data_IF_232833403643
#
_entry.id   IF_232833403643
#
_cell.length_a   1.000
_cell.length_b   1.000
_cell.length_c   1.000
_cell.angle_alpha   90.00
_cell.angle_beta   90.00
_cell.angle_gamma   90.00
#
_symmetry.space_group_name_H-M   'P 1'
#
loop_
_entity.id
_entity.type
_entity.pdbx_description
1 polymer ?
#
# COMPACT_ATOMS: atom_id res chain seq x y z
N UNK A 1 -13.15 -25.11 -13.85
CA UNK A 1 -12.82 -24.81 -12.28
C UNK A 1 -11.56 -24.12 -12.02
N UNK A 2 -12.77 -22.75 -11.58
CA UNK A 2 -11.79 -21.52 -11.03
C UNK A 2 -10.76 -21.56 -10.00
N UNK A 3 -9.21 -22.09 -9.99
CA UNK A 3 -8.64 -21.58 -8.76
C UNK A 3 -8.78 -20.61 -8.35
N UNK A 4 -9.24 -20.04 -7.10
CA UNK A 4 -8.89 -18.93 -6.10
C UNK A 4 -7.88 -19.04 -5.71
N UNK A 5 -6.51 -18.36 -5.66
CA UNK A 5 -5.45 -18.58 -4.94
C UNK A 5 -5.93 -18.41 -3.45
N UNK A 6 -5.86 -19.59 -2.97
CA UNK A 6 -5.67 -19.50 -1.44
C UNK A 6 -4.75 -18.69 -0.57
N UNK A 7 -3.87 -18.43 -1.49
CA UNK A 7 -2.63 -16.87 -1.17
C UNK A 7 -3.10 -15.51 -0.79
N UNK A 8 -3.91 -15.28 -1.63
CA UNK A 8 -4.64 -13.53 -1.72
C UNK A 8 -5.28 -13.53 -0.31
N UNK A 9 -6.05 -14.25 0.12
CA UNK A 9 -7.11 -14.14 1.05
C UNK A 9 -5.96 -14.54 2.42
N UNK A 10 -5.05 -15.22 2.95
CA UNK A 10 -4.11 -15.11 3.90
C UNK A 10 -3.34 -13.98 3.46
N UNK A 11 -2.85 -13.51 2.60
CA UNK A 11 -1.75 -12.14 2.75
C UNK A 11 -3.22 -11.27 2.93
N UNK A 12 -3.99 -10.70 2.83
CA UNK A 12 -5.04 -9.72 2.92
C UNK A 12 -5.48 -9.93 4.36
N UNK A 13 -5.92 -11.17 4.56
CA UNK A 13 -6.09 -11.46 6.22
C UNK A 13 -4.68 -10.75 7.25
N UNK A 14 -3.50 -11.26 6.56
CA UNK A 14 -2.59 -10.78 7.37
C UNK A 14 -1.92 -9.16 7.67
N UNK A 15 -2.70 -8.49 6.47
CA UNK A 15 -2.92 -6.79 6.27
C UNK A 15 -3.48 -6.52 6.96
N UNK A 16 -4.86 -7.17 6.90
CA UNK A 16 -6.26 -6.52 8.07
C UNK A 16 -5.68 -6.33 9.26
N UNK A 17 -5.61 -7.61 9.78
CA UNK A 17 -4.54 -7.96 11.33
C UNK A 17 -3.80 -6.58 11.64
N UNK A 18 -2.89 -6.03 10.90
CA UNK A 18 -1.76 -5.47 10.98
C UNK A 18 -2.36 -3.57 11.11
N UNK A 19 -3.45 -3.67 10.06
CA UNK A 19 -3.74 -2.45 9.88
C UNK A 19 -4.81 -1.92 11.08
N UNK A 20 -5.60 -2.99 11.52
CA UNK A 20 -5.95 -2.99 12.85
C UNK A 20 -5.15 -3.23 14.38
N UNK A 21 -4.17 -3.73 14.60
CA UNK A 21 -3.33 -3.36 15.41
C UNK A 21 -2.48 -1.74 15.51
N UNK A 22 -2.23 -1.24 13.97
CA UNK A 22 -1.99 0.08 13.91
C UNK A 22 -2.82 1.13 14.56
N UNK A 23 -4.06 0.64 14.16
CA UNK A 23 -5.85 1.45 14.69
C UNK A 23 -5.65 1.42 16.42
N UNK A 24 -5.18 0.30 17.38
CA UNK A 24 -5.26 0.07 18.51
C UNK A 24 -4.22 1.00 19.08
N UNK A 25 -2.78 1.55 18.18
CA UNK A 25 -1.89 1.83 18.80
C UNK A 25 -2.04 3.10 18.26
N UNK A 26 -3.27 3.66 17.37
CA UNK A 26 -3.03 5.13 17.29
C UNK A 26 -4.50 5.38 16.70
N UNK A 27 -5.52 5.42 17.87
CA UNK A 27 -6.85 5.92 17.69
C UNK A 27 -7.34 6.73 17.00
N UNK A 28 -8.35 6.57 16.23
CA UNK A 28 -8.57 7.71 15.80
C UNK A 28 -10.39 8.30 16.23
N UNK A 29 -9.88 9.81 17.18
CA UNK A 29 -10.82 10.27 17.59
C UNK A 29 -12.07 10.57 17.45
N UNK A 30 -13.50 10.30 18.00
CA UNK A 30 -14.74 9.58 17.40
C UNK A 30 -15.07 8.50 16.72
N UNK A 31 -14.09 7.72 16.37
CA UNK A 31 -14.20 6.43 15.93
C UNK A 31 -14.27 5.35 16.60
N UNK A 32 -15.07 4.17 15.83
CA UNK A 32 -15.03 2.84 16.99
C UNK A 32 -14.96 1.96 15.24
N UNK A 33 -13.65 0.77 16.14
CA UNK A 33 -13.77 -0.19 14.75
C UNK A 33 -14.04 -1.84 15.53
N UNK A 34 -14.72 -2.90 15.61
CA UNK A 34 -14.24 -3.85 15.60
C UNK A 34 -14.80 -5.01 14.02
N UNK A 35 -14.32 -5.69 14.63
CA UNK A 35 -14.34 -7.33 13.96
C UNK A 35 -15.68 -8.27 14.75
N UNK A 36 -16.41 -8.10 14.41
CA UNK A 36 -17.87 -8.93 14.79
C UNK A 36 -17.18 -10.23 15.14
N UNK A 37 -17.18 -11.50 13.85
CA UNK A 37 -16.60 -12.33 13.81
C UNK A 37 -15.13 -12.23 13.85
N UNK A 38 -14.11 -12.52 14.31
CA UNK A 38 -12.56 -12.90 14.48
C UNK A 38 -12.33 -14.12 13.28
N UNK A 39 -13.22 -14.97 13.01
CA UNK A 39 -12.95 -15.97 11.74
C UNK A 39 -13.56 -14.96 10.47
N UNK A 40 -13.79 -13.95 10.73
CA UNK A 40 -14.25 -13.28 8.90
C UNK A 40 -13.93 -11.94 9.11
N UNK A 41 -12.81 -11.66 9.16
CA UNK A 41 -11.60 -10.03 9.25
C UNK A 41 -12.18 -9.01 7.93
N UNK A 42 -12.58 -9.81 7.21
CA UNK A 42 -13.29 -9.20 6.07
C UNK A 42 -14.64 -8.12 5.92
N UNK A 43 -15.67 -8.50 7.59
CA UNK A 43 -16.28 -7.50 7.36
C UNK A 43 -15.67 -6.90 8.91
N UNK A 44 -15.83 -5.49 9.10
CA UNK A 44 -15.87 -4.37 10.21
C UNK A 44 -16.82 -3.64 10.20
N UNK A 45 -17.24 -3.50 11.33
CA UNK A 45 -18.13 -2.83 11.67
C UNK A 45 -17.43 -1.43 12.46
N UNK A 46 -18.19 -0.19 12.12
CA UNK A 46 -17.39 1.09 12.37
C UNK A 46 -18.74 2.03 13.55
N UNK A 47 -18.07 2.79 13.88
CA UNK A 47 -19.15 3.32 14.88
C UNK A 47 -18.75 5.14 14.34
N UNK A 48 -19.13 6.28 14.23
CA UNK A 48 -18.42 7.13 13.61
C UNK A 48 -19.47 8.63 14.46
N UNK A 49 -19.03 9.03 15.42
CA UNK A 49 -19.16 10.17 15.73
C UNK A 49 -19.02 11.40 14.98
N UNK A 50 -19.59 11.96 14.85
CA UNK A 50 -20.04 13.22 13.91
C UNK A 50 -19.22 14.82 14.58
N UNK A 51 -18.13 15.15 14.28
CA UNK A 51 -17.53 16.17 15.76
C UNK A 51 -17.84 17.49 15.07
N UNK A 52 -18.44 17.77 13.53
CA UNK A 52 -18.72 19.09 12.96
C UNK A 52 -19.37 19.33 11.82
N UNK A 53 -20.10 20.28 11.33
CA UNK A 53 -20.93 20.42 10.65
C UNK A 53 -22.36 20.30 10.99
N UNK A 54 -23.77 20.37 10.19
CA UNK A 54 -24.77 20.43 10.74
C UNK A 54 -25.23 18.76 11.84
N UNK A 55 -24.70 17.80 11.91
CA UNK A 55 -25.06 16.87 12.54
C UNK A 55 -24.27 16.50 12.76
N UNK A 56 -23.54 17.78 14.08
CA UNK A 56 -22.81 17.01 15.36
C UNK A 56 -23.50 16.57 16.21
N UNK A 57 -22.51 15.30 16.90
CA UNK A 57 -23.22 14.39 17.82
C UNK A 57 -23.82 13.27 17.66
N UNK A 58 -23.97 13.52 16.49
CA UNK A 58 -24.70 12.14 15.83
C UNK A 58 -23.57 10.85 15.58
N UNK A 59 -23.91 9.90 16.07
CA UNK A 59 -23.48 8.55 15.81
C UNK A 59 -24.09 7.81 14.57
N UNK A 60 -22.63 7.30 13.63
CA UNK A 60 -23.47 7.01 12.73
C UNK A 60 -22.79 5.30 12.10
N UNK A 61 -23.43 4.00 12.70
CA UNK A 61 -23.24 2.65 12.43
C UNK A 61 -22.88 2.46 10.86
N UNK A 62 -21.64 2.16 10.51
CA UNK A 62 -21.19 1.45 9.30
C UNK A 62 -20.51 0.28 9.69
N UNK A 63 -20.40 -0.91 8.05
CA UNK A 63 -20.41 -1.82 7.42
C UNK A 63 -18.93 -1.67 6.71
N UNK A 64 -17.52 -1.56 6.92
CA UNK A 64 -16.73 -1.90 5.55
C UNK A 64 -16.60 -3.42 5.46
N UNK A 65 -16.52 -3.49 3.86
CA UNK A 65 -16.27 -4.81 3.87
C UNK A 65 -14.90 -5.07 2.82
N UNK A 66 -14.12 -5.34 3.30
CA UNK A 66 -12.34 -5.79 2.61
C UNK A 66 -12.73 -6.99 1.48
N UNK A 67 -12.00 -6.60 0.36
CA UNK A 67 -11.86 -7.64 -0.45
C UNK A 67 -10.58 -8.82 -0.39
N UNK A 68 -10.97 -10.08 -0.82
CA UNK A 68 -9.69 -11.03 -0.48
C UNK A 68 -8.53 -10.62 -1.12
N UNK A 69 -8.47 -9.87 -1.73
CA UNK A 69 -7.10 -9.39 -2.51
C UNK A 69 -6.17 -7.81 -1.61
N UNK A 70 -7.28 -7.66 -0.39
CA UNK A 70 -6.76 -6.57 0.04
C UNK A 70 -5.30 -6.97 0.27
N UNK A 71 -4.46 -5.32 -0.02
CA UNK A 71 -4.68 -3.62 -0.38
C UNK A 71 -4.96 -3.22 -1.68
N UNK A 72 -4.63 -4.53 -2.59
CA UNK A 72 -4.95 -4.49 -4.17
C UNK A 72 -5.93 -4.09 -4.56
N UNK A 73 -7.53 -3.95 -4.08
CA UNK A 73 -8.32 -3.89 -4.14
C UNK A 73 -8.79 -2.82 -2.73
N UNK A 74 -9.54 -1.33 -2.73
CA UNK A 74 -9.47 -0.93 -1.46
C UNK A 74 -10.87 -1.66 -0.34
N UNK A 75 -11.50 -1.03 0.21
CA UNK A 75 -12.35 -1.54 1.22
C UNK A 75 -13.50 -0.95 0.56
N UNK A 76 -15.26 -1.22 0.73
CA UNK A 76 -16.31 -0.41 0.49
C UNK A 76 -16.85 -0.51 1.53
N UNK A 77 -17.51 0.52 1.91
CA UNK A 77 -18.74 1.10 3.32
C UNK A 77 -19.84 1.33 2.95
N UNK A 78 -20.63 0.80 3.71
CA UNK A 78 -21.84 1.19 3.79
C UNK A 78 -22.50 1.52 4.76
N UNK A 79 -23.54 2.61 5.44
CA UNK A 79 -24.78 2.60 6.34
C UNK A 79 -24.81 0.95 6.72
N UNK A 80 -24.93 1.09 7.92
CA UNK A 80 -25.83 -0.32 8.16
C UNK A 80 -26.97 -0.97 7.94
N UNK A 81 -27.21 -1.76 7.64
CA UNK A 81 -28.56 -2.19 7.37
C UNK A 81 -29.93 -1.95 8.19
N UNK A 82 -30.98 -1.33 8.35
CA UNK A 82 -31.94 -0.94 8.90
C UNK A 82 -31.62 0.66 9.44
N UNK A 83 -30.66 1.54 9.48
CA UNK A 83 -30.58 2.52 9.45
C UNK A 83 -30.27 3.78 8.39
N UNK A 84 -31.64 4.02 8.31
CA UNK A 84 -32.41 4.63 6.91
C UNK A 84 -32.01 6.04 6.76
N UNK A 85 -30.47 6.32 6.87
CA UNK A 85 -29.45 7.44 6.49
C UNK A 85 -29.25 7.27 5.24
N UNK A 86 -29.36 7.84 3.98
CA UNK A 86 -29.84 8.15 2.45
C UNK A 86 -29.35 9.63 2.22
N UNK A 87 -29.38 9.43 0.95
CA UNK A 87 -29.03 10.80 -0.10
C UNK A 87 -29.59 12.02 0.48
N UNK A 88 -30.86 11.91 1.19
CA UNK A 88 -31.54 12.98 2.15
C UNK A 88 -30.52 13.22 3.35
N UNK A 89 -29.86 12.75 3.84
CA UNK A 89 -28.77 13.27 5.47
C UNK A 89 -27.56 13.74 3.74
N UNK A 90 -27.39 12.70 2.87
CA UNK A 90 -26.30 13.35 2.33
C UNK A 90 -25.76 13.20 0.61
N UNK A 91 -25.93 14.18 0.09
CA UNK A 91 -25.78 13.98 -1.31
C UNK A 91 -24.82 12.55 -2.08
N UNK A 92 -23.88 12.10 -0.93
CA UNK A 92 -22.98 10.60 -1.59
C UNK A 92 -23.62 9.70 -1.27
N UNK A 93 -24.78 9.54 -0.67
CA UNK A 93 -25.13 8.79 -0.20
C UNK A 93 -26.03 7.96 -1.25
N UNK A 94 -25.93 6.60 -1.92
CA UNK A 94 -26.87 5.59 -2.59
C UNK A 94 -27.67 4.85 -1.75
N UNK A 95 -28.74 4.32 -2.30
CA UNK A 95 -29.35 2.94 -2.09
C UNK A 95 -28.79 1.85 -2.18
N UNK A 96 -28.12 0.75 -1.59
CA UNK A 96 -27.94 -0.63 -2.12
C UNK A 96 -28.66 -1.04 -0.77
N UNK A 97 -29.96 -2.02 -1.18
CA UNK A 97 -30.76 -3.03 -0.42
C UNK A 97 -30.07 -4.18 -0.24
N UNK A 98 -28.99 -4.61 -0.34
CA UNK A 98 -27.90 -5.98 -0.01
C UNK A 98 -27.83 -5.73 1.37
N UNK A 99 -26.43 -4.41 1.00
CA UNK A 99 -25.58 -4.17 2.11
C UNK A 99 -25.77 -3.09 3.07
N UNK A 100 -26.83 -2.47 2.70
CA UNK A 100 -27.54 -0.84 3.76
C UNK A 100 -26.76 -0.16 2.35
N UNK A 101 -27.18 1.26 3.00
CA UNK A 101 -27.06 2.44 1.82
C UNK A 101 -25.09 2.92 1.57
N UNK A 102 -24.51 2.24 0.50
CA UNK A 102 -23.54 2.64 0.12
C UNK A 102 -22.76 4.04 -0.19
N UNK A 103 -21.34 4.65 0.67
CA UNK A 103 -20.99 5.29 0.56
C UNK A 103 -20.57 5.89 -0.76
N UNK A 104 -20.55 6.71 -1.60
CA UNK A 104 -19.72 7.31 -2.55
C UNK A 104 -18.59 8.55 -2.30
N UNK A 105 -17.29 7.45 -2.14
CA UNK A 105 -16.23 8.02 -1.75
C UNK A 105 -15.01 7.87 -2.87
N UNK A 106 -14.62 8.56 -3.04
CA UNK A 106 -13.50 8.07 -4.21
C UNK A 106 -12.58 7.01 -3.11
N UNK A 107 -11.60 6.84 -2.17
CA UNK A 107 -11.14 5.96 -1.33
C UNK A 107 -11.96 4.80 -1.48
N UNK A 108 -13.08 4.57 -1.61
CA UNK A 108 -14.31 3.63 -1.17
C UNK A 108 -14.25 2.99 -2.49
N UNK A 109 -14.35 1.00 -2.90
CA UNK A 109 -14.76 0.61 -3.75
C UNK A 109 -15.61 0.78 -4.30
N UNK A 110 -16.91 1.42 -3.32
CA UNK A 110 -18.37 1.20 -4.08
C UNK A 110 -18.77 1.75 -4.94
N UNK A 111 -18.15 2.65 -5.72
CA UNK A 111 -18.46 3.24 -6.89
C UNK A 111 -17.62 3.64 -7.57
N UNK A 112 -16.48 2.37 -7.67
CA UNK A 112 -15.07 2.41 -8.73
C UNK A 112 -15.15 2.37 -10.07
N UNK A 113 -16.46 1.73 -10.51
CA UNK A 113 -16.53 1.50 -11.88
C UNK A 113 -17.14 2.92 -12.51
N UNK A 114 -18.05 3.95 -11.70
CA UNK A 114 -18.44 5.00 -12.29
C UNK A 114 -17.26 6.47 -12.43
N UNK A 115 -15.83 6.03 -12.04
CA UNK A 115 -14.59 7.21 -12.34
C UNK A 115 -13.67 6.55 -13.27
N UNK A 116 -14.53 5.45 -13.89
CA UNK A 116 -13.73 5.15 -15.09
C UNK A 116 -13.82 5.50 -16.26
N UNK A 117 -14.89 5.95 -16.50
CA UNK A 117 -15.33 7.10 -17.29
C UNK A 117 -15.00 8.64 -17.56
N UNK A 118 -14.38 8.92 -16.60
CA UNK A 118 -14.01 10.62 -16.81
C UNK A 118 -12.66 11.06 -17.06
N UNK A 119 -11.89 9.89 -17.65
CA UNK A 119 -10.25 10.55 -18.22
C UNK A 119 -10.35 9.62 -19.81
N UNK A 120 -11.16 9.68 -20.35
CA UNK A 120 -10.72 8.91 -21.87
C UNK A 120 -10.55 8.31 -22.27
N UNK A 121 -11.11 7.26 -21.79
CA UNK A 121 -11.16 5.54 -22.13
C UNK A 121 -9.92 5.07 -22.12
N UNK A 122 -8.76 5.15 -21.54
CA UNK A 122 -7.66 4.01 -21.33
C UNK A 122 -7.48 4.10 -19.85
N UNK A 123 -7.55 2.55 -19.58
CA UNK A 123 -7.73 2.08 -18.78
C UNK A 123 -6.86 2.60 -17.69
N UNK A 124 -7.39 3.81 -16.81
CA UNK A 124 -6.91 4.25 -15.55
C UNK A 124 -8.31 3.94 -14.64
N UNK A 125 -8.03 2.56 -13.17
CA UNK A 125 -8.44 2.21 -12.62
C UNK A 125 -9.09 3.89 -11.69
N UNK A 126 -10.23 3.30 -11.44
CA UNK A 126 -12.42 4.85 -10.74
C UNK A 126 -11.74 4.73 -9.83
N UNK A 127 -10.69 4.71 -8.91
CA UNK A 127 -10.69 5.04 -7.55
C UNK A 127 -9.45 5.92 -7.17
N UNK A 128 -9.57 6.67 -6.35
CA UNK A 128 -8.21 7.26 -5.53
C UNK A 128 -7.79 6.55 -4.87
N UNK A 129 -8.33 5.09 -4.39
CA UNK A 129 -7.57 3.94 -3.32
C UNK A 129 -5.75 3.79 -3.96
N UNK A 130 -5.43 3.78 -3.38
CA UNK A 130 -4.03 3.00 -3.95
C UNK A 130 -3.56 1.88 -2.07
N UNK A 131 -3.05 0.76 -3.17
CA UNK A 131 -2.71 -0.44 -2.01
C UNK A 131 -1.51 -0.10 -0.69
N UNK A 132 -1.06 1.55 -1.14
CA UNK A 132 -0.47 2.49 0.25
C UNK A 132 -1.40 2.62 0.83
N UNK A 133 -2.39 3.24 1.31
CA UNK A 133 -3.05 3.53 2.23
C UNK A 133 -3.84 2.31 2.92
N UNK A 134 -3.96 2.85 4.16
CA UNK A 134 -4.39 2.23 5.19
C UNK A 134 -6.24 2.02 5.70
N UNK A 135 -6.68 0.89 5.94
CA UNK A 135 -7.58 1.08 7.20
C UNK A 135 -7.83 2.54 7.97
N UNK A 136 -6.80 3.05 8.45
CA UNK A 136 -6.85 4.35 9.03
C UNK A 136 -6.64 5.33 8.34
N UNK A 137 -6.83 5.32 7.02
CA UNK A 137 -6.73 6.67 5.80
C UNK A 137 -7.69 6.24 5.24
N UNK A 138 -8.51 5.34 5.20
CA UNK A 138 -9.92 5.28 5.14
C UNK A 138 -10.77 5.49 5.81
N UNK A 139 -10.73 5.05 6.90
CA UNK A 139 -11.75 5.69 8.22
C UNK A 139 -11.48 6.91 8.38
N UNK A 140 -9.93 7.82 8.54
CA UNK A 140 -10.45 9.14 8.66
C UNK A 140 -10.63 9.80 7.42
N UNK A 141 -11.14 9.40 5.93
CA UNK A 141 -11.82 9.98 4.96
C UNK A 141 -13.13 9.88 5.08
N UNK A 142 -13.58 8.74 5.99
CA UNK A 142 -15.20 8.36 6.40
C UNK A 142 -15.53 9.22 7.28
N UNK A 143 -14.73 10.08 8.24
CA UNK A 143 -15.20 11.18 9.38
C UNK A 143 -15.00 12.46 8.18
N UNK A 144 -14.03 12.71 8.11
CA UNK A 144 -14.29 13.96 6.95
C UNK A 144 -15.76 13.73 6.25
N UNK A 145 -16.13 12.55 5.36
CA UNK A 145 -16.99 12.88 4.57
C UNK A 145 -18.17 13.59 5.58
N UNK A 146 -18.61 12.39 6.56
CA UNK A 146 -19.83 12.80 7.18
C UNK A 146 -20.04 14.44 7.55
N UNK A 147 -18.58 14.85 8.29
CA UNK A 147 -18.67 16.21 8.33
C UNK A 147 -19.22 17.34 7.07
N UNK A 148 -19.04 17.11 6.02
CA UNK A 148 -19.58 17.80 5.03
C UNK A 148 -20.70 16.85 4.49
N UNK A 149 -21.55 17.00 4.58
CA UNK A 149 -22.92 16.04 3.91
C UNK A 149 -23.33 16.55 2.38
N UNK A 150 -22.74 17.60 1.36
CA UNK A 150 -22.98 17.72 0.44
C UNK A 150 -24.26 17.86 -0.18
N UNK A 151 -24.51 18.35 0.73
CA UNK A 151 -26.57 18.74 0.17
C UNK A 151 -26.91 19.91 -0.46
N UNK A 152 -27.72 20.07 -1.44
CA UNK A 152 -27.98 20.91 -1.87
C UNK A 152 -28.23 22.29 -1.72
N UNK A 153 -29.05 21.88 -0.42
CA UNK A 153 -29.46 23.20 0.25
C UNK A 153 -28.95 22.60 1.80
N UNK A 154 -29.14 23.41 2.69
CA UNK A 154 -28.55 23.07 4.16
C UNK A 154 -29.83 22.72 4.68
N UNK A 155 -29.57 21.33 5.96
CA UNK A 155 -30.44 20.54 6.35
C UNK A 155 -31.42 21.02 7.25
N UNK A 156 -32.88 20.83 7.22
CA UNK A 156 -33.89 21.76 7.90
C UNK A 156 -33.55 20.75 9.56
N UNK A 157 -33.84 21.77 10.65
CA UNK A 157 -34.06 21.69 11.97
C UNK A 157 -34.80 20.34 12.26
N UNK A 158 -35.92 19.83 11.62
CA UNK A 158 -36.79 18.91 11.95
C UNK A 158 -36.10 18.06 11.15
N UNK A 159 -35.15 17.86 10.36
CA UNK A 159 -35.04 16.36 9.62
C UNK A 159 -33.78 16.16 10.83
N UNK A 160 -33.04 16.99 11.40
CA UNK A 160 -31.83 16.96 12.12
C UNK A 160 -31.95 15.85 13.50
N UNK A 161 -34.01 16.43 13.70
CA UNK A 161 -34.07 16.05 14.67
C UNK A 161 -34.48 14.60 14.68
N UNK A 162 -35.06 14.05 13.48
CA UNK A 162 -35.60 12.89 12.73
C UNK A 162 -34.39 12.26 12.94
N UNK A 163 -33.00 12.44 12.58
CA UNK A 163 -31.93 11.89 12.14
C UNK A 163 -31.77 11.02 13.60
N UNK A 164 -31.99 11.90 14.59
CA UNK A 164 -31.31 12.01 16.20
C UNK A 164 -32.07 10.63 16.85
N UNK A 165 -33.32 10.81 16.19
CA UNK A 165 -34.70 10.19 17.07
C UNK A 165 -34.05 8.83 16.01
N UNK A 166 -33.87 8.34 14.45
CA UNK A 166 -33.63 7.18 14.28
C UNK A 166 -32.33 6.24 14.50
N UNK A 167 -31.40 7.64 14.60
CA UNK A 167 -30.23 6.86 15.04
C UNK A 167 -30.26 6.28 16.71
N UNK A 168 -30.69 7.18 17.44
CA UNK A 168 -31.01 6.98 18.97
C UNK A 168 -31.89 5.40 19.20
N UNK A 169 -32.96 5.17 17.94
CA UNK A 169 -33.66 4.18 18.15
C UNK A 169 -32.98 3.19 17.71
N UNK A 170 -31.49 3.22 16.67
CA UNK A 170 -31.44 1.92 15.55
C UNK A 170 -30.21 0.91 17.25
N UNK A 171 -30.73 0.00 16.70
CA UNK A 171 -29.79 -1.13 17.00
C UNK A 171 -29.33 -2.30 16.30
N UNK A 172 -27.87 -2.52 15.90
CA UNK A 172 -27.36 -3.72 15.23
C UNK A 172 -27.29 -4.91 15.49
N UNK A 173 -28.04 -5.80 14.86
CA UNK A 173 -28.69 -7.05 15.04
C UNK A 173 -26.88 -8.17 15.25
N UNK A 174 -26.02 -7.65 14.26
CA UNK A 174 -25.18 -8.23 14.27
C UNK A 174 -23.88 -8.15 15.22
N UNK A 175 -23.32 -7.00 15.88
CA UNK A 175 -22.58 -6.71 16.73
C UNK A 175 -23.16 -5.93 18.03
N UNK A 176 -24.95 -5.77 18.16
CA UNK A 176 -25.40 -5.35 19.39
C UNK A 176 -25.22 -3.80 19.34
N UNK A 177 -24.86 -3.36 18.35
CA UNK A 177 -24.58 -1.52 18.75
C UNK A 177 -25.96 -1.05 19.28
N UNK A 178 -26.41 -0.08 20.14
CA UNK A 178 -26.69 0.80 20.12
C UNK A 178 -26.41 2.48 20.59
N UNK A 179 -27.06 3.38 20.40
CA UNK A 179 -26.67 4.52 20.83
C UNK A 179 -26.02 4.63 22.10
N UNK A 180 -26.85 3.94 23.33
CA UNK A 180 -26.56 4.23 24.85
C UNK A 180 -25.56 3.19 25.03
N UNK A 181 -24.99 1.61 24.26
CA UNK A 181 -23.97 1.16 24.33
C UNK A 181 -23.28 1.48 23.27
N UNK A 182 -22.17 1.72 22.64
CA UNK A 182 -21.64 2.04 21.36
C UNK A 182 -21.35 0.99 21.04
N UNK A 183 -21.08 0.13 20.53
CA UNK A 183 -20.12 -1.53 20.05
C UNK A 183 -20.15 -1.43 18.14
N UNK A 184 -18.94 -0.97 17.95
CA UNK A 184 -17.52 -0.88 18.54
C UNK A 184 -17.80 0.78 19.95
N UNK A 185 -16.70 0.20 21.26
CA UNK A 185 -16.88 2.31 21.36
C UNK A 185 -16.25 2.80 20.84
N UNK A 186 -16.44 4.30 20.93
CA UNK A 186 -15.84 5.47 20.36
C UNK A 186 -14.82 6.13 21.29
N UNK A 187 -13.43 5.71 20.89
CA UNK A 187 -12.44 6.81 21.85
C UNK A 187 -13.19 8.27 21.25
N UNK A 188 -12.62 8.45 22.97
CA UNK A 188 -13.31 9.86 23.03
C UNK A 188 -12.03 10.84 22.92
N UNK A 189 -12.60 12.12 22.46
CA UNK A 189 -11.81 13.53 22.29
C UNK A 189 -11.25 13.93 24.22
N UNK A 190 -10.74 13.34 24.65
CA UNK A 190 -9.82 14.04 25.66
C UNK A 190 -8.94 12.70 26.41
N UNK A 191 -7.83 12.48 26.12
CA UNK A 191 -7.08 11.95 27.48
C UNK A 191 -5.61 13.06 26.58
N UNK A 192 -5.58 13.70 27.91
CA UNK A 192 -4.16 14.83 28.02
C UNK A 192 -2.80 13.64 28.07
N UNK A 193 -1.87 13.35 27.25
CA UNK A 193 -0.69 12.89 27.48
C UNK A 193 -0.08 13.04 28.14
N UNK A 194 0.96 13.14 29.40
CA UNK A 194 1.73 13.87 30.11
C UNK A 194 3.47 13.64 29.94
N UNK A 195 3.90 14.70 30.87
CA UNK A 195 5.50 15.37 30.18
C UNK A 195 6.39 14.57 30.75
N UNK A 196 6.47 13.14 31.03
CA UNK A 196 7.53 12.50 31.08
C UNK A 196 8.13 11.93 29.90
N UNK A 197 7.59 12.24 28.67
CA UNK A 197 8.27 11.10 27.09
C UNK A 197 9.52 11.72 26.52
N UNK A 198 9.72 12.59 27.17
CA UNK A 198 11.07 13.49 25.79
C UNK A 198 11.99 12.86 25.51
N UNK A 199 12.68 12.12 26.57
CA UNK A 199 14.31 11.13 25.88
C UNK A 199 14.05 9.96 24.75
N UNK A 200 12.48 9.24 25.45
CA UNK A 200 12.29 8.15 25.22
C UNK A 200 12.08 8.37 23.29
N UNK A 201 10.73 9.72 23.50
CA UNK A 201 10.42 9.96 21.89
C UNK A 201 11.51 9.94 21.23
N UNK A 202 12.34 10.58 21.57
CA UNK A 202 13.47 10.86 20.34
C UNK A 202 14.05 9.42 20.06
N UNK A 203 14.12 8.59 20.84
CA UNK A 203 15.35 7.18 20.21
C UNK A 203 13.70 6.26 19.48
N UNK A 204 12.49 6.61 19.92
CA UNK A 204 11.37 5.77 19.27
C UNK A 204 11.31 6.86 18.01
N UNK A 205 11.27 7.81 17.97
CA UNK A 205 11.70 9.01 16.56
C UNK A 205 12.10 8.23 15.63
N UNK A 206 13.74 8.25 15.82
CA UNK A 206 14.56 7.36 15.08
C UNK A 206 14.41 5.86 14.18
N UNK A 207 13.81 5.36 15.40
CA UNK A 207 13.64 3.59 15.31
C UNK A 207 12.37 4.24 14.10
N UNK A 208 11.35 4.62 14.22
CA UNK A 208 10.28 4.91 13.61
C UNK A 208 10.07 5.23 12.11
N UNK A 209 11.61 6.37 12.12
CA UNK A 209 11.64 6.87 10.74
C UNK A 209 12.58 5.67 10.00
N UNK A 210 13.39 4.78 10.59
CA UNK A 210 14.04 3.80 9.90
C UNK A 210 13.53 3.22 9.79
N UNK A 211 12.23 2.14 10.66
CA UNK A 211 11.36 1.21 10.29
C UNK A 211 10.28 1.56 8.98
N UNK A 212 9.91 2.95 9.08
CA UNK A 212 9.46 3.37 7.78
C UNK A 212 10.13 3.48 6.11
N UNK A 213 11.39 3.77 6.16
CA UNK A 213 12.43 3.65 5.26
C UNK A 213 12.38 2.51 4.45
N UNK A 214 11.94 1.41 5.50
CA UNK A 214 12.41 -0.05 5.71
C UNK A 214 11.20 -0.54 5.67
N UNK A 215 10.02 -0.17 5.36
CA UNK A 215 8.69 -0.92 4.97
C UNK A 215 8.40 -0.89 3.49
N UNK A 216 7.73 -2.29 3.26
CA UNK A 216 7.09 -2.32 1.76
C UNK A 216 5.78 -1.50 1.92
N UNK A 217 5.72 -0.41 0.67
CA UNK A 217 4.49 0.19 0.51
C UNK A 217 2.92 -0.14 0.65
N UNK A 218 3.15 -1.86 -0.11
CA UNK A 218 1.82 -2.19 -0.24
C UNK A 218 1.73 -2.87 0.86
N UNK A 219 2.40 -4.17 2.16
CA UNK A 219 2.06 -5.22 2.62
C UNK A 219 2.11 -4.56 4.47
N UNK A 220 2.47 -3.84 3.92
CA UNK A 220 3.34 -3.10 5.73
C UNK A 220 4.29 -3.37 6.22
N UNK A 221 4.76 -4.68 5.86
CA UNK A 221 6.15 -5.25 6.27
C UNK A 221 7.28 -4.62 6.66
N UNK A 222 7.91 -4.53 7.45
CA UNK A 222 9.09 -4.16 7.79
C UNK A 222 10.38 -5.18 7.87
N UNK A 223 11.65 -5.22 7.48
CA UNK A 223 12.56 -6.16 7.50
C UNK A 223 13.30 -6.19 8.86
N UNK A 224 12.70 -5.34 9.72
CA UNK A 224 13.03 -5.12 10.74
C UNK A 224 12.42 -6.68 12.02
N UNK A 225 11.20 -6.25 11.39
CA UNK A 225 10.30 -7.80 11.97
C UNK A 225 9.85 -8.80 11.93
N UNK A 226 9.45 -8.32 10.11
CA UNK A 226 9.47 -9.57 9.32
C UNK A 226 10.72 -9.80 8.37
N UNK A 227 10.69 -11.13 8.10
CA UNK A 227 11.63 -12.39 7.28
C UNK A 227 11.11 -11.50 5.99
N UNK A 228 11.25 -10.38 5.48
CA UNK A 228 10.69 -10.05 4.07
C UNK A 228 12.12 -9.70 2.80
N UNK A 229 11.92 -10.10 1.60
CA UNK A 229 12.83 -9.28 0.40
C UNK A 229 12.03 -7.97 0.12
N UNK A 230 13.02 -7.01 0.46
CA UNK A 230 12.52 -5.63 -0.24
C UNK A 230 13.25 -5.20 -1.62
N UNK A 231 12.61 -4.38 -2.10
CA UNK A 231 13.27 -4.10 -3.61
C UNK A 231 12.66 -2.92 -4.12
N UNK A 232 13.22 -2.51 -5.28
CA UNK A 232 12.79 -1.22 -6.14
C UNK A 232 11.97 -1.88 -7.05
N UNK A 233 10.28 -1.45 -7.31
CA UNK A 233 9.21 -1.42 -8.96
C UNK A 233 10.40 -0.57 -9.56
N UNK A 234 10.84 -0.97 -11.07
CA UNK A 234 11.44 -1.06 -12.24
C UNK A 234 10.67 -0.86 -13.41
N UNK A 235 10.34 0.20 -14.09
CA UNK A 235 9.99 0.26 -15.30
C UNK A 235 11.39 0.23 -16.30
N UNK A 236 11.24 -0.83 -16.97
CA UNK A 236 12.40 -1.17 -17.81
C UNK A 236 11.44 -1.37 -19.43
N UNK A 237 12.04 -0.64 -20.04
CA UNK A 237 11.81 -0.77 -21.51
C UNK A 237 13.35 -1.03 -22.14
N UNK A 238 13.37 -1.20 -23.60
CA UNK A 238 14.20 -1.28 -24.49
C UNK A 238 14.58 -0.57 -25.92
N UNK A 239 15.64 0.49 -25.88
CA UNK A 239 15.54 1.33 -27.04
C UNK A 239 15.70 0.61 -28.67
N UNK A 240 15.60 1.48 -29.17
CA UNK A 240 15.53 0.26 -30.87
C UNK A 240 16.61 -0.60 -31.07
N UNK A 241 17.72 -0.45 -30.29
CA UNK A 241 19.20 -0.99 -30.61
C UNK A 241 19.24 -2.31 -29.33
N UNK A 242 18.07 -2.39 -28.75
CA UNK A 242 18.01 -3.51 -27.51
C UNK A 242 18.22 -2.88 -25.93
N UNK A 243 18.81 -1.63 -26.03
CA UNK A 243 19.82 -1.50 -24.79
C UNK A 243 18.29 -1.24 -23.96
N UNK A 244 19.12 -1.25 -22.53
CA UNK A 244 18.59 -1.13 -21.20
C UNK A 244 17.54 0.39 -21.04
N UNK A 245 16.53 0.77 -20.47
CA UNK A 245 16.07 1.85 -20.35
C UNK A 245 15.30 1.96 -19.23
N UNK A 246 15.55 1.19 -18.33
CA UNK A 246 15.17 1.48 -16.15
C UNK A 246 14.86 2.97 -15.99
N UNK A 247 14.08 2.22 -15.65
CA UNK A 247 13.05 3.55 -14.25
C UNK A 247 12.51 3.29 -13.16
N UNK A 248 13.56 3.84 -12.10
CA UNK A 248 13.17 3.32 -10.60
C UNK A 248 11.67 4.17 -10.02
N UNK A 249 11.27 3.55 -10.28
CA UNK A 249 9.90 3.40 -8.72
C UNK A 249 10.07 3.81 -7.38
N UNK A 250 10.65 5.44 -6.84
CA UNK A 250 11.06 5.25 -5.31
C UNK A 250 9.93 5.29 -4.44
N UNK A 251 9.75 3.86 -4.66
CA UNK A 251 9.26 3.13 -3.36
C UNK A 251 9.30 1.79 -2.64
N UNK A 252 9.83 0.99 -1.51
CA UNK A 252 9.78 -0.31 -1.72
C UNK A 252 8.70 -1.34 -1.82
N UNK A 253 8.85 -2.11 -2.27
CA UNK A 253 8.13 -3.36 -2.73
C UNK A 253 8.25 -4.49 -2.14
N UNK A 254 7.68 -5.51 -1.51
CA UNK A 254 8.24 -6.69 -1.09
C UNK A 254 7.95 -7.36 -2.14
N UNK A 255 8.89 -8.27 -2.54
CA UNK A 255 8.57 -9.69 -3.36
C UNK A 255 7.33 -10.62 -3.56
N UNK A 256 6.82 -10.61 -2.13
CA UNK A 256 5.30 -11.00 -2.25
C UNK A 256 4.29 -9.77 -2.96
N UNK A 257 4.52 -8.94 -2.40
CA UNK A 257 3.71 -8.22 -3.52
C UNK A 257 3.78 -7.95 -4.74
N UNK A 258 5.06 -8.23 -5.17
CA UNK A 258 4.65 -7.86 -6.40
C UNK A 258 4.40 -9.18 -7.12
N UNK A 259 4.68 -10.30 -6.29
CA UNK A 259 4.35 -11.94 -6.88
C UNK A 259 2.69 -11.87 -7.18
N UNK A 260 2.08 -11.47 -6.06
CA UNK A 260 0.49 -10.47 -6.18
C UNK A 260 0.09 -10.29 -7.66
N UNK A 261 0.74 -9.16 -7.39
CA UNK A 261 0.50 -7.83 -8.99
C UNK A 261 0.43 -8.98 -10.05
N UNK A 262 1.60 -9.74 -10.21
CA UNK A 262 1.76 -10.96 -11.12
C UNK A 262 0.64 -12.16 -11.51
N UNK A 263 0.23 -12.62 -10.52
CA UNK A 263 -0.76 -13.31 -10.32
C UNK A 263 -2.39 -13.28 -10.52
N UNK A 264 -2.59 -11.73 -10.00
CA UNK A 264 -3.42 -10.76 -10.40
C UNK A 264 -4.03 -10.92 -11.88
N UNK A 265 -2.96 -10.57 -12.95
CA UNK A 265 -2.62 -10.23 -13.67
C UNK A 265 -3.03 -11.42 -14.88
N UNK A 266 -3.05 -12.66 -14.29
CA UNK A 266 -3.52 -14.22 -14.88
C UNK A 266 -2.10 -14.80 -15.37
N UNK A 267 -1.18 -13.75 -15.12
CA UNK A 267 0.04 -14.61 -15.45
C UNK A 267 0.73 -15.96 -14.42
N UNK A 268 0.72 -16.75 -15.04
CA UNK A 268 1.05 -18.03 -14.85
C UNK A 268 2.56 -18.44 -15.28
N UNK A 269 2.33 -17.63 -16.34
CA UNK A 269 4.06 -17.81 -17.39
C UNK A 269 4.27 -16.63 -17.88
N UNK A 270 4.58 -15.78 -17.33
CA UNK A 270 5.35 -14.37 -17.90
C UNK A 270 6.36 -14.81 -19.10
N UNK A 271 5.88 -15.04 -20.40
CA UNK A 271 6.90 -15.33 -21.16
C UNK A 271 7.97 -13.69 -22.10
N UNK A 272 6.83 -12.06 -21.47
CA UNK A 272 7.23 -11.08 -21.90
C UNK A 272 6.81 -9.64 -20.72
N UNK A 273 7.69 -9.95 -19.26
CA UNK A 273 7.57 -8.53 -18.78
C UNK A 273 7.16 -7.29 -19.12
N UNK A 274 8.28 -6.90 -20.27
CA UNK A 274 8.10 -5.68 -20.82
C UNK A 274 6.76 -5.22 -21.48
N UNK A 275 6.00 -5.93 -21.85
CA UNK A 275 4.57 -5.89 -22.33
C UNK A 275 3.33 -5.99 -21.30
N UNK A 276 3.69 -5.62 -20.14
CA UNK A 276 2.66 -5.82 -18.84
C UNK A 276 3.26 -4.61 -18.15
N UNK A 277 2.38 -4.08 -17.27
CA UNK A 277 2.43 -3.00 -16.81
C UNK A 277 1.26 -2.78 -15.14
N UNK A 278 2.32 -3.13 -14.08
CA UNK A 278 1.68 -3.16 -13.05
C UNK A 278 1.87 -1.55 -12.13
N UNK A 279 0.76 -1.14 -11.48
CA UNK A 279 0.75 0.21 -10.77
C UNK A 279 1.52 0.19 -9.30
N UNK A 280 2.62 0.80 -9.23
CA UNK A 280 3.13 1.64 -8.01
C UNK A 280 1.97 1.67 -6.86
N UNK A 281 2.50 2.03 -5.38
CA UNK A 281 1.17 3.12 -4.67
C UNK A 281 1.74 3.93 -4.85
N UNK A 282 2.42 4.84 -5.55
CA UNK A 282 2.27 5.99 -5.95
C UNK A 282 1.64 5.94 -7.52
N UNK A 283 1.77 4.93 -7.96
CA UNK A 283 0.86 5.04 -9.41
C UNK A 283 1.57 5.21 -9.85
N UNK A 284 2.61 5.19 -10.32
CA UNK A 284 3.54 4.45 -11.27
C UNK A 284 3.71 3.50 -11.59
N UNK A 285 3.80 3.56 -12.91
CA UNK A 285 4.17 2.04 -13.83
C UNK A 285 5.19 1.82 -13.27
N UNK A 286 5.47 0.04 -13.30
CA UNK A 286 6.22 -0.81 -13.40
C UNK A 286 5.95 -1.57 -14.17
N UNK A 287 7.30 -2.88 -14.23
CA UNK A 287 7.06 -4.33 -15.29
C UNK A 287 7.53 -4.98 -14.40
N UNK A 288 9.49 -4.56 -13.77
CA UNK A 288 10.28 -5.66 -13.33
C UNK A 288 10.09 -5.17 -11.67
N UNK A 289 11.07 -5.66 -10.96
CA UNK A 289 11.57 -5.81 -9.62
C UNK A 289 13.06 -6.33 -9.20
N UNK A 290 13.11 -5.74 -8.56
CA UNK A 290 14.91 -5.42 -8.60
C UNK A 290 15.07 -5.56 -6.26
N UNK A 291 15.25 -6.95 -6.17
CA UNK A 291 15.89 -6.55 -4.53
C UNK A 291 17.42 -6.04 -4.09
N UNK A 292 17.19 -5.50 -3.54
CA UNK A 292 18.24 -4.58 -2.44
C UNK A 292 19.21 -5.61 -1.72
N UNK A 293 20.12 -4.73 -1.28
CA UNK A 293 21.11 -5.24 -0.47
C UNK A 293 21.01 -4.82 0.74
N UNK A 294 20.39 -4.81 1.91
CA UNK A 294 20.43 -4.76 3.14
C UNK A 294 21.18 -5.11 3.89
N UNK A 295 21.23 -6.00 3.87
CA UNK A 295 22.20 -6.52 4.87
C UNK A 295 23.07 -7.62 4.41
N UNK A 296 24.24 -8.72 5.33
CA UNK A 296 24.27 -9.82 4.60
C UNK A 296 23.52 -10.95 5.43
N UNK A 297 22.51 -10.89 6.18
CA UNK A 297 21.83 -12.06 6.43
C UNK A 297 20.18 -11.68 5.31
N UNK A 298 19.88 -10.76 4.72
CA UNK A 298 19.00 -10.16 3.98
C UNK A 298 19.42 -10.74 2.13
N UNK A 299 20.39 -10.36 2.49
CA UNK A 299 21.08 -11.18 0.84
C UNK A 299 21.00 -12.38 1.12
N UNK A 300 21.18 -13.44 1.99
CA UNK A 300 21.44 -14.79 1.69
C UNK A 300 20.37 -15.16 1.76
N UNK A 301 19.29 -14.65 2.16
CA UNK A 301 17.65 -14.98 2.28
C UNK A 301 17.16 -15.14 0.52
N UNK A 302 18.10 -13.63 -0.35
CA UNK A 302 16.94 -13.42 -1.01
C UNK A 302 17.85 -13.91 -2.47
N UNK A 303 19.16 -14.44 -1.89
CA UNK A 303 20.10 -13.87 -3.08
C UNK A 303 19.65 -14.91 -4.48
N UNK A 304 18.82 -16.27 -4.19
CA UNK A 304 18.00 -17.08 -5.56
C UNK A 304 17.48 -15.89 -6.21
N UNK A 305 16.46 -15.09 -5.57
CA UNK A 305 15.23 -14.17 -6.15
C UNK A 305 16.22 -12.90 -6.87
N UNK A 306 17.67 -12.39 -6.10
CA UNK A 306 17.54 -11.02 -6.43
C UNK A 306 18.39 -11.41 -8.19
N UNK A 307 19.59 -12.75 -8.27
CA UNK A 307 19.81 -13.54 -9.36
C UNK A 307 18.95 -13.72 -10.28
N UNK A 308 17.81 -13.97 -9.94
CA UNK A 308 16.44 -14.31 -10.98
C UNK A 308 16.27 -13.25 -11.26
N UNK A 309 15.84 -12.13 -10.49
CA UNK A 309 15.52 -10.55 -10.97
C UNK A 309 16.07 -9.87 -12.18
N UNK A 310 17.78 -10.09 -11.92
CA UNK A 310 19.04 -9.08 -12.54
C UNK A 310 18.70 -10.53 -13.65
N UNK A 311 18.63 -11.16 -13.89
CA UNK A 311 18.82 -12.33 -15.37
C UNK A 311 17.84 -12.08 -16.00
N UNK A 312 16.15 -12.05 -15.50
CA UNK A 312 15.18 -11.48 -16.13
C UNK A 312 15.09 -9.86 -16.48
N UNK A 313 15.63 -9.25 -16.19
CA UNK A 313 15.84 -7.63 -16.19
C UNK A 313 16.65 -7.44 -17.90
N UNK A 314 17.34 -8.21 -17.81
CA UNK A 314 18.96 -8.45 -18.33
C UNK A 314 18.30 -8.86 -19.86
N UNK A 315 17.53 -10.30 -19.60
CA UNK A 315 17.24 -11.32 -21.26
C UNK A 315 15.74 -10.72 -21.33
N UNK A 316 14.82 -10.41 -20.92
CA UNK A 316 13.72 -9.82 -21.01
C UNK A 316 12.63 -10.88 -20.60
N UNK A 317 13.02 -12.33 -20.28
CA UNK A 317 12.03 -12.98 -20.53
C UNK A 317 12.21 -13.99 -19.39
N UNK A 318 11.40 -14.86 -18.63
CA UNK A 318 11.49 -15.65 -17.73
C UNK A 318 11.39 -17.53 -18.66
N UNK A 319 12.18 -17.23 -19.23
CA UNK A 319 12.66 -18.77 -19.36
C UNK A 319 13.35 -19.44 -18.60
N UNK A 320 12.61 -20.85 -18.40
CA UNK A 320 13.82 -21.89 -17.19
C UNK A 320 14.55 -23.08 -18.11
N UNK A 321 15.42 -22.00 -19.04
CA UNK A 321 16.33 -22.42 -20.21
C UNK A 321 17.82 -22.04 -19.25
N UNK A 322 19.02 -22.92 -19.53
CA UNK A 322 19.93 -22.43 -18.55
C UNK A 322 20.78 -20.96 -19.80
N UNK A 323 20.43 -20.68 -20.99
CA UNK A 323 20.66 -19.64 -21.55
C UNK A 323 20.32 -18.60 -20.85
N UNK A 324 19.17 -18.51 -20.26
CA UNK A 324 18.58 -17.30 -19.11
C UNK A 324 18.81 -17.55 -17.91
N UNK A 325 20.05 -18.25 -17.52
CA UNK A 325 20.55 -18.55 -16.14
C UNK A 325 21.31 -16.81 -15.71
N UNK A 326 21.34 -16.89 -14.21
CA UNK A 326 22.00 -15.83 -13.81
C UNK A 326 23.65 -15.65 -14.03
N UNK A 327 23.79 -14.97 -15.14
CA UNK A 327 25.50 -14.89 -15.59
C UNK A 327 25.86 -13.72 -14.30
N UNK A 328 27.33 -13.49 -14.12
CA UNK A 328 27.45 -12.38 -13.20
C UNK A 328 27.98 -10.99 -14.00
N UNK A 329 28.13 -10.92 -15.12
CA UNK A 329 28.07 -10.11 -16.33
C UNK A 329 26.58 -9.29 -16.10
N UNK A 330 25.77 -10.15 -15.61
CA UNK A 330 24.67 -9.58 -16.06
C UNK A 330 24.28 -8.19 -14.74
N UNK A 331 24.50 -8.59 -13.76
CA UNK A 331 24.29 -7.69 -12.69
C UNK A 331 25.39 -6.37 -12.75
N UNK A 332 26.88 -6.03 -13.73
CA UNK A 332 27.43 -5.28 -13.81
C UNK A 332 26.42 -4.64 -14.94
N UNK A 333 25.72 -5.21 -16.32
CA UNK A 333 24.78 -4.64 -16.79
C UNK A 333 23.93 -3.83 -16.52
N UNK A 334 22.99 -4.26 -15.64
CA UNK A 334 21.96 -3.81 -15.20
C UNK A 334 22.15 -3.29 -14.22
N UNK A 335 22.94 -3.28 -12.95
CA UNK A 335 23.20 -2.38 -11.74
C UNK A 335 23.70 -0.90 -12.43
N UNK A 336 24.65 -0.97 -13.18
CA UNK A 336 25.66 0.18 -13.96
C UNK A 336 24.74 1.01 -14.59
N UNK A 337 23.43 0.25 -15.26
CA UNK A 337 22.77 1.13 -15.98
C UNK A 337 21.87 1.82 -15.53
N UNK A 338 20.86 1.17 -14.43
CA UNK A 338 20.29 1.63 -13.64
C UNK A 338 20.70 3.05 -13.32
N UNK A 339 22.10 2.51 -12.37
CA UNK A 339 22.91 3.53 -11.60
C UNK A 339 22.97 5.12 -12.32
N UNK A 340 23.60 4.82 -13.76
CA UNK A 340 23.64 6.11 -14.62
C UNK A 340 22.48 6.73 -14.93
N UNK A 341 21.48 6.01 -15.38
CA UNK A 341 20.27 6.37 -15.69
C UNK A 341 19.76 8.05 -14.31
N UNK A 342 20.01 6.77 -13.32
CA UNK A 342 19.58 7.57 -11.79
C UNK A 342 20.21 9.12 -11.75
N UNK A 343 21.42 8.61 -12.00
CA UNK A 343 22.39 9.87 -12.01
C UNK A 343 22.00 10.74 -12.71
N UNK A 344 21.97 10.95 -14.04
CA UNK A 344 21.08 11.32 -15.35
C UNK A 344 19.96 12.29 -15.07
N UNK A 345 19.24 11.40 -14.45
CA UNK A 345 18.02 11.81 -14.28
C UNK A 345 17.77 12.89 -12.52
N UNK A 346 18.36 12.61 -11.61
CA UNK A 346 18.91 13.49 -10.73
C UNK A 346 19.69 14.92 -10.87
N UNK A 347 20.82 14.60 -11.77
CA UNK A 347 21.05 16.07 -12.44
C UNK A 347 20.54 16.73 -12.95
N UNK A 348 19.56 16.13 -14.02
CA UNK A 348 18.36 17.17 -14.55
C UNK A 348 17.50 17.77 -14.31
N UNK A 349 17.04 17.55 -12.45
CA UNK A 349 15.99 17.82 -11.59
C UNK A 349 14.68 17.43 -12.05
N UNK A 350 14.88 15.83 -12.71
CA UNK A 350 13.55 15.11 -13.08
C UNK A 350 13.03 14.02 -11.90
N UNK A 351 13.61 14.12 -10.88
CA UNK A 351 13.52 13.12 -9.45
C UNK A 351 13.27 14.28 -8.40
N UNK A 352 11.69 14.14 -8.73
CA UNK A 352 11.03 15.34 -7.31
C UNK A 352 11.67 14.76 -6.18
N UNK A 353 12.22 13.67 -5.90
CA UNK A 353 12.70 13.99 -4.25
C UNK A 353 13.70 13.69 -4.08
N UNK A 354 15.01 14.45 -4.38
CA UNK A 354 16.40 14.29 -4.15
C UNK A 354 16.79 13.23 -3.67
N UNK A 355 16.77 13.24 -2.16
CA UNK A 355 17.20 12.46 -1.00
C UNK A 355 16.95 10.78 -1.31
N UNK A 356 15.67 10.28 -1.66
CA UNK A 356 14.67 8.99 -1.63
C UNK A 356 15.61 8.37 -3.45
N UNK A 357 15.57 9.51 -4.16
CA UNK A 357 16.65 9.26 -5.51
C UNK A 357 18.00 9.29 -5.24
N UNK A 358 18.49 9.79 -4.20
CA UNK A 358 20.05 9.03 -4.03
C UNK A 358 19.94 8.06 -2.96
N UNK A 359 19.30 7.62 -2.12
CA UNK A 359 19.10 6.26 -1.41
C UNK A 359 19.07 5.40 -1.92
N UNK A 360 18.12 5.33 -2.59
CA UNK A 360 17.96 4.41 -4.02
C UNK A 360 19.11 3.89 -4.65
N UNK A 361 19.92 5.10 -5.51
CA UNK A 361 21.09 5.10 -6.14
C UNK A 361 22.11 3.96 -5.08
N UNK A 362 22.31 4.77 -3.95
CA UNK A 362 23.14 3.96 -2.29
C UNK A 362 23.14 2.31 -2.73
N UNK A 363 21.66 2.31 -2.54
CA UNK A 363 21.20 0.75 -2.72
C UNK A 363 21.87 -0.02 -3.93
N UNK A 364 21.75 0.38 -4.69
CA UNK A 364 22.19 -0.78 -6.04
C UNK A 364 23.98 -0.26 -6.51
N UNK A 365 24.30 0.92 -5.48
CA UNK A 365 25.50 0.65 -5.25
C UNK A 365 25.84 -0.43 -4.44
N UNK A 366 25.77 -0.13 -3.72
CA UNK A 366 25.81 -1.19 -2.07
C UNK A 366 25.01 -2.85 -3.00
N UNK A 367 24.42 -3.11 -3.46
CA UNK A 367 24.37 -4.25 -3.95
C UNK A 367 25.74 -4.41 -5.22
N UNK A 368 25.76 -3.91 -6.03
CA UNK A 368 26.57 -3.87 -7.17
C UNK A 368 28.50 -4.01 -6.70
N UNK A 369 28.42 -3.32 -5.39
CA UNK A 369 29.85 -3.76 -4.82
C UNK A 369 29.74 -5.22 -3.84
N UNK A 370 28.63 -5.45 -3.22
CA UNK A 370 28.40 -6.82 -2.88
C UNK A 370 28.42 -7.97 -3.82
N UNK A 371 28.07 -7.70 -5.18
CA UNK A 371 28.35 -8.33 -6.06
C UNK A 371 29.93 -8.73 -6.40
N UNK A 372 30.88 -7.36 -6.80
CA UNK A 372 32.33 -7.55 -6.60
C UNK A 372 32.83 -8.51 -5.75
N UNK A 373 32.48 -8.37 -4.79
CA UNK A 373 33.23 -9.36 -3.73
C UNK A 373 32.96 -10.72 -3.89
N UNK A 374 31.51 -10.60 -4.10
CA UNK A 374 31.53 -12.67 -4.06
C UNK A 374 31.67 -12.93 -5.81
N UNK A 375 32.21 -12.13 -6.61
CA UNK A 375 32.77 -12.81 -8.06
C UNK A 375 33.48 -11.71 -8.56
N UNK A 376 34.91 -11.88 -8.23
CA UNK A 376 35.65 -11.30 -7.92
C UNK A 376 36.34 -11.00 -9.81
N UNK A 377 35.40 -11.72 -10.44
CA UNK A 377 35.77 -11.47 -11.81
C UNK A 377 35.27 -10.45 -12.30
N UNK A 378 34.27 -9.86 -11.63
CA UNK A 378 33.65 -8.72 -11.74
C UNK A 378 34.78 -7.24 -11.87
N UNK A 379 35.31 -7.37 -10.86
CA UNK A 379 35.95 -6.44 -10.02
C UNK A 379 37.05 -5.84 -10.92
N UNK A 380 37.85 -7.59 -12.30
CA UNK A 380 38.69 -7.35 -13.62
C UNK A 380 38.44 -6.82 -14.41
N UNK A 381 37.06 -6.64 -14.92
CA UNK A 381 36.66 -6.27 -15.89
C UNK A 381 36.49 -4.69 -15.02
N UNK A 382 35.84 -4.36 -13.98
CA UNK A 382 35.86 -2.72 -14.09
C UNK A 382 36.82 -2.38 -13.58
N UNK A 383 38.42 -3.22 -13.49
CA UNK A 383 39.78 -2.58 -12.86
C UNK A 383 40.01 -2.16 -11.88
N UNK A 384 39.02 -2.39 -10.69
CA UNK A 384 38.65 -1.90 -8.85
C UNK A 384 38.97 -3.04 -8.14
N UNK A 385 39.88 -3.67 -8.64
CA UNK A 385 40.14 -4.94 -7.43
C UNK A 385 41.14 -4.17 -6.29
N UNK A 386 42.18 -3.19 -7.05
CA UNK A 386 43.01 -2.60 -5.99
C UNK A 386 42.09 -1.32 -5.35
N UNK A 387 41.88 -0.57 -5.51
CA UNK A 387 41.15 0.68 -4.79
C UNK A 387 39.93 0.51 -3.79
N UNK A 388 39.47 -0.83 -4.42
CA UNK A 388 38.26 -1.18 -3.05
C UNK A 388 38.67 -1.72 -2.02
N UNK A 389 40.24 -2.53 -2.15
CA UNK A 389 40.39 -3.43 -0.87
C UNK A 389 40.88 -2.44 0.11
N UNK A 390 41.51 -1.19 -0.81
CA UNK A 390 42.28 -0.29 0.22
C UNK A 390 41.33 0.62 1.01
N UNK A 391 40.32 0.54 0.47
CA UNK A 391 39.06 1.60 1.44
C UNK A 391 38.20 0.97 2.41
N UNK A 392 38.75 -0.41 2.53
CA UNK A 392 38.10 -0.95 3.62
C UNK A 392 38.99 -1.61 5.05
N UNK A 393 40.04 -0.92 4.68
CA UNK A 393 41.01 -1.07 6.20
C UNK A 393 41.20 0.07 6.57
N UNK A 394 40.40 1.15 6.54
CA UNK A 394 40.28 2.31 7.15
C UNK A 394 38.25 2.50 7.53
#
# INVERSE_FOLDING_TARGET
MSFKPQNTRVAATKRIIRDLKDLDKLPIPGLGVTCPDESDPFVLHCNVLINDGPYHGVMIHLILHIPEDYPLTGPAGNIAPGLEFDSRYHGHIHQDYRNGHSLCNDLLTNFAFYFRSVDGGTTKKASGWSPGYTLSTALLQIVTFFAEPDLISAASSESIVYLRKMVKNFTCTTCGHSYDNPNPAIVGYNEKKSDKQQTEEELMKSKRELMEKLTCGVTKQNVIEDQICLGYPLLVTRDNRGRLWPEIVLELISYDAYVAEIQKSGGEKLDFYENLKFRSVTGADYNHWLPLYINANHFRQGQTIIQNSISVIYNGTARGSARYDFMPNMALSVLTTLMNKSAVRLFNGQMYESAQAIEAYCHFLRLLMHFIDIFPALGKILGLIKLWKDSRQH
#
